data_IF_339584879658
#
_entry.id   IF_339584879658
#
_cell.length_a   1.000
_cell.length_b   1.000
_cell.length_c   1.000
_cell.angle_alpha   90.00
_cell.angle_beta   90.00
_cell.angle_gamma   90.00
#
_symmetry.space_group_name_H-M   'P 1'
#
loop_
_entity.id
_entity.type
_entity.pdbx_description
1 polymer ?
#
# COMPACT_ATOMS: atom_id res chain seq x y z
N UNK A 1 19.01 15.60 2.93
CA UNK A 1 19.57 14.22 1.71
C UNK A 1 18.03 14.24 1.10
N UNK A 2 18.29 14.22 -0.25
CA UNK A 2 17.23 14.37 -1.40
C UNK A 2 16.36 13.09 -1.35
N UNK A 3 15.59 12.61 -1.04
CA UNK A 3 14.94 11.49 -1.14
C UNK A 3 14.47 11.28 -2.68
N UNK A 4 15.54 10.87 -3.72
CA UNK A 4 15.57 10.63 -4.89
C UNK A 4 14.80 9.17 -4.79
N UNK A 5 13.53 9.18 -5.31
CA UNK A 5 13.60 7.55 -5.40
C UNK A 5 13.50 7.00 -7.21
N UNK A 6 14.44 6.00 -7.19
CA UNK A 6 14.88 5.82 -8.20
C UNK A 6 13.50 4.73 -9.35
N UNK A 7 12.69 5.22 -9.10
CA UNK A 7 10.53 5.01 -9.57
C UNK A 7 10.80 4.14 -10.70
N UNK A 8 11.71 3.54 -11.24
CA UNK A 8 11.65 2.78 -12.60
C UNK A 8 10.36 1.65 -12.79
N UNK A 9 10.40 1.00 -11.20
CA UNK A 9 9.62 0.01 -10.79
C UNK A 9 7.92 0.41 -10.44
N UNK A 10 7.90 1.84 -10.17
CA UNK A 10 6.39 2.28 -10.09
C UNK A 10 5.84 2.19 -11.87
N UNK A 11 6.59 2.63 -12.61
CA UNK A 11 5.68 2.66 -14.12
C UNK A 11 5.57 1.29 -14.57
N UNK A 12 6.56 0.21 -14.07
CA UNK A 12 5.88 -1.19 -14.54
C UNK A 12 4.89 -1.87 -14.10
N UNK A 13 4.71 -1.67 -12.63
CA UNK A 13 3.67 -1.58 -11.83
C UNK A 13 2.45 -0.85 -11.62
N UNK A 14 2.56 0.17 -12.67
CA UNK A 14 1.20 1.10 -13.18
C UNK A 14 0.47 -0.22 -13.98
N UNK A 15 1.53 -0.69 -15.19
CA UNK A 15 0.37 -1.62 -15.74
C UNK A 15 -0.21 -2.88 -14.74
N UNK A 16 0.00 -3.13 -13.63
CA UNK A 16 -0.82 -4.23 -13.59
C UNK A 16 -2.22 -3.83 -12.56
N UNK A 17 -2.85 -4.20 -14.00
CA UNK A 17 -4.53 -3.94 -14.02
C UNK A 17 -5.61 -4.85 -12.65
N UNK A 18 -4.92 -6.44 -12.82
CA UNK A 18 -5.84 -7.48 -12.29
C UNK A 18 -5.42 -7.32 -10.86
N UNK A 19 -4.07 -6.87 -10.26
CA UNK A 19 -3.74 -6.41 -9.22
C UNK A 19 -4.70 -5.40 -8.20
N UNK A 20 -3.90 -4.20 -9.39
CA UNK A 20 -5.15 -3.16 -8.44
C UNK A 20 -6.60 -3.13 -8.34
N UNK A 21 -7.38 -4.27 -9.29
CA UNK A 21 -8.81 -4.49 -9.25
C UNK A 21 -9.08 -5.84 -7.88
N UNK A 22 -7.97 -6.25 -7.61
CA UNK A 22 -7.92 -7.46 -6.31
C UNK A 22 -7.62 -6.83 -5.32
N UNK A 23 -6.60 -5.68 -5.02
CA UNK A 23 -6.25 -4.81 -4.13
C UNK A 23 -7.54 -4.10 -3.97
N UNK A 24 -8.15 -3.23 -4.98
CA UNK A 24 -9.67 -2.67 -4.59
C UNK A 24 -10.65 -3.24 -3.86
N UNK A 25 -10.66 -4.68 -4.35
CA UNK A 25 -11.96 -5.65 -3.86
C UNK A 25 -11.85 -5.74 -2.42
N UNK A 26 -10.58 -5.97 -1.80
CA UNK A 26 -10.00 -6.62 -0.51
C UNK A 26 -10.11 -4.94 0.59
N UNK A 27 -9.79 -3.88 -0.02
CA UNK A 27 -9.27 -2.50 0.56
C UNK A 27 -10.51 -1.73 0.64
N UNK A 28 -11.65 -1.44 -0.25
CA UNK A 28 -12.74 -0.73 -0.19
C UNK A 28 -13.54 -0.91 0.58
N UNK A 29 -14.32 -1.50 1.27
CA UNK A 29 -14.36 -1.80 2.96
C UNK A 29 -14.38 -0.57 3.87
N UNK A 30 -12.81 -0.97 3.51
CA UNK A 30 -11.97 0.40 4.66
C UNK A 30 -12.12 1.53 4.35
N UNK A 31 -12.03 1.94 2.68
CA UNK A 31 -11.49 3.13 2.70
C UNK A 31 -13.26 4.11 2.90
N UNK A 32 -13.17 4.46 4.05
CA UNK A 32 -14.52 5.51 4.28
C UNK A 32 -14.19 6.93 4.47
N UNK A 33 -14.96 7.89 4.44
CA UNK A 33 -15.20 9.31 4.88
C UNK A 33 -14.03 10.01 4.19
N UNK A 34 -12.86 10.96 4.89
CA UNK A 34 -11.68 11.76 4.65
C UNK A 34 -10.40 10.39 4.74
N UNK A 35 -10.13 10.58 3.76
CA UNK A 35 -9.36 9.42 3.01
C UNK A 35 -7.70 10.07 3.46
N UNK A 36 -7.01 9.65 3.86
CA UNK A 36 -5.24 10.47 3.83
C UNK A 36 -4.27 9.23 3.52
N UNK A 37 -3.73 9.44 2.33
CA UNK A 37 -2.82 8.07 1.86
C UNK A 37 -1.10 8.54 1.75
N UNK A 38 -0.81 7.89 2.57
CA UNK A 38 0.77 8.13 2.97
C UNK A 38 1.56 7.16 1.73
N UNK A 39 2.84 7.96 1.09
CA UNK A 39 3.89 7.42 0.16
C UNK A 39 2.83 7.23 -0.97
N UNK A 40 2.02 8.34 -1.91
CA UNK A 40 1.09 8.61 -2.94
C UNK A 40 2.17 8.47 -4.70
N UNK A 41 3.20 8.10 -4.14
CA UNK A 41 3.95 7.66 -5.17
C UNK A 41 4.11 8.79 -6.84
N UNK A 42 3.02 7.91 -7.88
CA UNK A 42 2.64 9.16 -8.85
C UNK A 42 1.26 8.59 -8.92
N UNK A 43 0.23 7.79 -7.98
CA UNK A 43 -1.08 8.51 -7.58
C UNK A 43 -1.40 7.42 -8.19
N UNK A 44 -0.91 6.19 -8.34
CA UNK A 44 -1.66 5.02 -9.08
C UNK A 44 -2.85 4.32 -7.75
N UNK A 45 -2.69 4.13 -7.18
CA UNK A 45 -3.35 3.72 -5.58
C UNK A 45 -4.64 4.37 -5.61
N UNK A 46 -4.75 5.79 -5.53
CA UNK A 46 -5.75 6.66 -5.35
C UNK A 46 -6.61 6.48 -6.98
N UNK A 47 -6.14 6.55 -8.19
CA UNK A 47 -6.82 5.95 -9.62
C UNK A 47 -7.41 5.07 -9.19
N UNK A 48 -7.07 3.68 -8.40
CA UNK A 48 -6.97 2.68 -8.80
C UNK A 48 -8.45 2.01 -7.47
N UNK A 49 -7.92 2.86 -6.14
CA UNK A 49 -8.76 2.62 -5.29
C UNK A 49 -10.08 3.53 -4.84
N UNK A 50 -10.31 4.90 -5.38
CA UNK A 50 -11.00 5.55 -4.97
C UNK A 50 -11.93 5.51 -5.76
N UNK A 51 -11.52 4.94 -6.82
CA UNK A 51 -13.46 5.30 -7.73
C UNK A 51 -14.36 3.90 -7.06
N UNK A 52 -15.51 4.64 -7.14
CA UNK A 52 -16.70 3.38 -5.98
C UNK A 52 -16.25 3.12 -4.55
N UNK A 53 -15.05 4.02 -3.90
CA UNK A 53 -15.19 3.83 -2.95
C UNK A 53 -16.51 4.79 -1.54
N UNK A 54 -16.11 4.49 -0.47
CA UNK A 54 -16.83 5.34 0.49
C UNK A 54 -16.22 6.82 0.89
N UNK A 55 -15.49 6.95 0.25
CA UNK A 55 -14.31 7.95 0.71
C UNK A 55 -14.80 9.78 -0.21
N UNK A 56 -15.10 10.58 0.89
CA UNK A 56 -15.29 11.77 0.93
C UNK A 56 -14.52 12.75 0.42
N UNK A 57 -13.18 12.45 0.87
CA UNK A 57 -12.29 13.29 0.13
C UNK A 57 -10.99 11.88 0.29
N UNK A 58 -9.98 12.61 -0.91
CA UNK A 58 -8.60 12.17 -0.43
C UNK A 58 -7.64 12.59 -0.54
N UNK A 59 -6.78 12.43 0.05
CA UNK A 59 -5.40 13.20 0.78
C UNK A 59 -4.17 12.65 0.23
N UNK A 60 -3.69 13.02 -0.70
CA UNK A 60 -2.14 12.16 -1.26
C UNK A 60 -0.94 12.54 -0.64
N UNK A 61 -0.44 11.99 0.31
CA UNK A 61 1.37 12.77 0.78
C UNK A 61 1.64 11.46 0.08
N UNK A 62 2.64 12.72 -0.02
CA UNK A 62 4.00 12.03 -1.15
C UNK A 62 5.56 13.11 -0.83
N UNK A 63 6.53 12.61 -0.17
CA UNK A 63 7.74 12.99 0.13
C UNK A 63 8.57 13.77 -0.84
N UNK A 64 8.40 12.79 -1.96
CA UNK A 64 9.07 13.71 -3.43
C UNK A 64 8.55 14.74 -4.13
N UNK A 65 9.43 15.73 -4.04
CA UNK A 65 8.55 16.94 -5.28
C UNK A 65 8.21 17.02 -6.45
N UNK A 66 8.97 15.83 -6.79
CA UNK A 66 8.92 15.64 -8.24
C UNK A 66 7.40 15.14 -8.38
N UNK A 67 7.26 13.50 -7.84
CA UNK A 67 5.97 12.78 -7.73
C UNK A 67 4.77 13.60 -7.14
N UNK A 68 5.05 14.45 -5.96
CA UNK A 68 4.48 15.01 -5.26
C UNK A 68 3.29 16.24 -6.75
N UNK A 69 4.17 16.75 -7.40
CA UNK A 69 3.74 17.82 -8.52
C UNK A 69 2.91 16.73 -9.54
N UNK A 70 3.35 16.11 -9.98
CA UNK A 70 2.27 14.59 -11.13
C UNK A 70 1.22 14.31 -10.34
N UNK A 71 0.96 13.99 -9.24
CA UNK A 71 0.04 13.80 -8.21
C UNK A 71 -1.11 15.37 -8.36
N UNK A 72 -0.50 16.16 -8.10
CA UNK A 72 -1.06 17.26 -8.00
C UNK A 72 -1.87 17.68 -9.44
N UNK A 73 -0.86 18.15 -10.32
CA UNK A 73 -1.73 17.71 -11.93
C UNK A 73 -3.09 16.75 -11.85
N UNK A 74 -2.41 15.60 -11.74
CA UNK A 74 -3.63 14.86 -11.90
C UNK A 74 -4.93 15.04 -11.29
N UNK A 75 -4.67 15.56 -9.70
CA UNK A 75 -5.97 15.84 -8.98
C UNK A 75 -7.01 17.17 -9.63
N UNK A 76 -5.95 18.06 -9.99
CA UNK A 76 -5.95 19.35 -11.45
C UNK A 76 -7.02 19.02 -12.24
N UNK A 77 -6.43 18.01 -13.35
CA UNK A 77 -6.99 17.43 -13.98
C UNK A 77 -8.64 16.26 -13.63
N UNK A 78 -9.48 16.41 -12.52
CA UNK A 78 -9.78 15.42 -11.95
C UNK A 78 -9.77 13.46 -12.31
N UNK A 79 -8.58 13.85 -12.09
CA UNK A 79 -7.97 11.91 -12.66
C UNK A 79 -8.85 11.14 -10.98
N UNK A 80 -8.82 12.21 -9.96
CA UNK A 80 -9.24 11.21 -8.63
C UNK A 80 -10.21 11.71 -7.81
N UNK A 81 -10.94 12.62 -9.33
CA UNK A 81 -12.55 12.62 -8.98
C UNK A 81 -12.44 14.47 -7.61
N UNK A 82 -13.83 14.55 -7.57
CA UNK A 82 -13.89 15.98 -6.77
C UNK A 82 -13.12 15.16 -5.10
N UNK A 83 -12.83 16.34 -4.49
CA UNK A 83 -12.31 16.99 -3.59
C UNK A 83 -10.75 15.82 -3.11
N UNK A 84 -10.31 15.94 -4.15
CA UNK A 84 -8.80 15.37 -3.79
C UNK A 84 -7.53 16.39 -3.71
N UNK A 85 -6.89 16.48 -3.02
CA UNK A 85 -5.79 17.23 -2.36
C UNK A 85 -4.17 16.35 -2.58
N UNK A 86 -3.39 17.41 -2.76
CA UNK A 86 -2.14 16.55 -2.57
C UNK A 86 -1.27 17.45 -1.30
N UNK A 87 -0.16 16.75 -0.96
CA UNK A 87 0.47 17.79 -0.06
C UNK A 87 1.67 17.13 0.18
N UNK A 88 3.55 17.49 -0.59
CA UNK A 88 4.53 17.50 -0.66
C UNK A 88 4.85 17.40 0.88
N UNK A 89 5.38 15.95 1.39
CA UNK A 89 6.19 15.93 2.42
C UNK A 89 5.54 14.28 3.20
N UNK A 90 5.69 14.42 4.66
CA UNK A 90 4.77 13.10 5.12
C UNK A 90 3.96 13.02 6.29
N UNK A 91 3.71 12.39 7.47
CA UNK A 91 2.39 12.21 7.99
C UNK A 91 2.76 13.47 8.94
N UNK A 92 3.94 13.70 9.41
CA UNK A 92 4.60 14.63 10.47
C UNK A 92 3.90 16.28 9.54
N UNK A 93 3.71 16.04 8.41
CA UNK A 93 3.60 17.36 7.27
C UNK A 93 1.86 18.16 7.77
N UNK A 94 1.20 16.45 7.78
CA UNK A 94 -0.38 17.14 8.00
C UNK A 94 -0.94 18.08 9.20
N UNK A 95 -1.17 19.16 8.48
CA UNK A 95 -1.87 19.80 10.12
C UNK A 95 -2.64 19.46 10.81
N UNK A 96 -2.65 20.32 12.25
CA UNK A 96 -2.47 19.42 13.91
C UNK A 96 -4.00 19.51 13.68
N UNK A 97 -5.14 20.43 12.88
CA UNK A 97 -6.35 20.62 13.26
C UNK A 97 -6.84 19.70 12.10
N UNK A 98 -6.47 18.79 11.59
CA UNK A 98 -7.15 17.94 10.01
C UNK A 98 -6.99 16.65 10.90
N UNK A 99 -8.35 16.31 10.86
CA UNK A 99 -8.88 14.60 11.20
C UNK A 99 -8.89 13.73 10.00
N UNK A 100 -8.91 12.69 10.00
CA UNK A 100 -9.24 11.58 9.08
C UNK A 100 -9.72 10.60 9.59
N UNK A 101 -10.84 9.65 8.63
CA UNK A 101 -11.60 8.80 9.12
C UNK A 101 -10.72 7.39 8.23
N UNK A 102 -9.68 7.53 7.38
CA UNK A 102 -8.92 6.39 6.94
C UNK A 102 -8.03 7.03 6.79
N UNK A 103 -6.45 6.38 7.46
CA UNK A 103 -5.17 6.40 6.85
C UNK A 103 -5.02 5.24 6.22
N UNK A 104 -4.25 5.30 4.84
CA UNK A 104 -3.92 4.21 3.68
C UNK A 104 -2.65 4.11 3.31
N UNK A 105 -2.14 2.95 4.17
CA UNK A 105 -0.27 2.50 3.18
C UNK A 105 -0.49 1.31 2.17
N UNK A 106 -0.20 1.55 1.14
CA UNK A 106 -0.03 0.61 0.20
C UNK A 106 1.67 0.36 -0.36
N UNK A 107 2.10 -0.93 0.01
CA UNK A 107 3.71 -0.57 -0.04
C UNK A 107 4.54 0.33 0.27
N UNK A 108 4.26 1.08 1.27
CA UNK A 108 5.09 2.39 1.73
C UNK A 108 5.71 2.21 2.99
N UNK A 109 4.89 1.35 4.18
CA UNK A 109 5.74 0.92 5.65
C UNK A 109 7.03 0.39 5.32
N UNK A 110 7.33 -0.45 4.49
CA UNK A 110 8.52 -1.25 4.36
C UNK A 110 9.64 -0.35 4.01
N UNK A 111 9.43 1.25 3.90
CA UNK A 111 10.50 2.08 3.11
C UNK A 111 10.36 2.58 4.55
N UNK A 112 9.87 2.61 5.23
CA UNK A 112 9.74 3.33 6.32
C UNK A 112 10.72 2.96 7.81
N UNK A 113 11.66 3.85 7.99
CA UNK A 113 12.98 2.50 9.27
C UNK A 113 12.08 2.94 10.45
N UNK A 114 11.38 3.78 10.55
CA UNK A 114 10.45 3.80 12.33
C UNK A 114 9.05 3.51 12.23
N UNK A 115 8.95 2.47 11.45
CA UNK A 115 7.36 2.03 11.49
C UNK A 115 6.53 1.81 12.35
N UNK A 116 7.12 2.02 13.48
CA UNK A 116 6.03 2.04 15.13
C UNK A 116 6.18 3.86 14.84
N UNK A 117 6.64 4.30 15.01
CA UNK A 117 6.63 5.73 15.10
C UNK A 117 5.85 6.73 14.07
N UNK A 118 5.81 5.79 12.83
CA UNK A 118 4.61 6.43 11.94
C UNK A 118 3.40 6.20 11.81
N UNK A 119 2.74 4.78 12.67
CA UNK A 119 1.73 4.23 13.08
C UNK A 119 1.41 4.99 13.72
N UNK A 120 2.02 5.23 15.44
CA UNK A 120 1.35 6.13 16.49
C UNK A 120 1.00 7.45 15.93
N UNK A 121 1.84 8.44 15.14
CA UNK A 121 1.73 9.44 14.87
C UNK A 121 0.53 9.63 14.08
N UNK A 122 0.22 8.77 13.14
CA UNK A 122 -1.04 8.78 12.18
C UNK A 122 -2.02 8.47 12.88
N UNK A 123 -2.12 7.46 13.77
CA UNK A 123 -3.18 7.02 14.69
C UNK A 123 -3.52 8.33 15.05
N UNK A 124 -3.05 9.38 15.98
CA UNK A 124 -3.56 10.29 16.27
C UNK A 124 -3.70 11.24 15.31
N UNK A 125 -4.04 11.33 14.30
CA UNK A 125 -4.64 11.78 13.00
C UNK A 125 -6.18 11.54 12.70
N UNK A 126 -6.25 10.48 13.65
CA UNK A 126 -7.70 9.88 12.96
C UNK A 126 -8.65 10.11 14.16
N UNK A 127 -10.24 10.09 13.56
CA UNK A 127 -11.13 10.46 14.72
C UNK A 127 -11.25 9.08 15.26
N UNK A 128 -12.12 9.11 16.31
CA UNK A 128 -13.06 7.57 16.92
C UNK A 128 -13.27 6.73 15.59
N UNK A 129 -13.29 5.31 15.86
CA UNK A 129 -13.61 4.65 14.99
C UNK A 129 -12.68 4.56 13.45
N UNK A 130 -12.10 5.58 13.72
CA UNK A 130 -11.48 5.56 12.16
C UNK A 130 -10.34 4.72 12.11
N UNK A 131 -9.62 4.62 10.53
CA UNK A 131 -9.06 3.34 10.43
C UNK A 131 -7.68 3.67 10.12
N UNK A 132 -6.71 2.91 10.22
CA UNK A 132 -5.23 2.79 9.41
C UNK A 132 -5.71 1.22 8.64
N UNK A 133 -4.88 1.00 7.35
CA UNK A 133 -5.25 0.61 6.45
C UNK A 133 -3.37 0.44 5.80
N UNK A 134 -3.39 -1.17 6.26
CA UNK A 134 -1.60 -1.26 5.60
C UNK A 134 -1.81 -2.54 4.43
N UNK A 135 -1.37 -2.01 3.52
CA UNK A 135 -1.01 -3.51 2.71
C UNK A 135 0.53 -3.50 2.21
N UNK A 136 1.78 -4.24 2.81
CA UNK A 136 2.85 -4.72 2.09
C UNK A 136 3.38 -5.71 2.20
N UNK A 137 4.35 -6.12 1.85
CA UNK A 137 5.01 -7.37 0.87
C UNK A 137 5.52 -8.08 2.59
N UNK A 138 4.60 -9.44 1.47
CA UNK A 138 4.66 -10.63 3.00
C UNK A 138 6.22 -10.84 3.56
N UNK A 139 6.23 -11.55 4.41
CA UNK A 139 7.33 -12.57 5.05
C UNK A 139 8.84 -12.24 4.53
N UNK A 140 9.40 -12.55 5.66
CA UNK A 140 11.01 -11.92 5.56
C UNK A 140 11.80 -12.70 5.00
N UNK A 141 11.66 -13.99 4.78
CA UNK A 141 12.06 -15.04 3.67
C UNK A 141 12.03 -14.68 2.62
N UNK A 142 11.21 -13.67 2.15
CA UNK A 142 10.99 -13.57 0.52
C UNK A 142 11.80 -12.77 0.39
N UNK A 143 12.58 -11.60 1.33
CA UNK A 143 13.01 -10.64 1.02
C UNK A 143 14.02 -11.00 0.05
N UNK A 144 14.33 -9.86 -0.67
CA UNK A 144 15.00 -10.54 -2.06
C UNK A 144 16.64 -8.80 -2.13
N UNK A 145 16.81 -9.12 -3.00
CA UNK A 145 17.92 -7.90 -3.81
C UNK A 145 16.54 -6.90 -4.74
N UNK A 146 15.64 -7.50 -5.10
CA UNK A 146 14.63 -6.20 -5.58
C UNK A 146 14.42 -5.05 -4.16
N UNK A 147 14.03 -6.20 -3.38
CA UNK A 147 13.82 -5.29 -2.31
C UNK A 147 14.67 -4.34 -1.68
N UNK A 148 16.00 -4.72 -1.32
CA UNK A 148 17.40 -4.10 -1.16
C UNK A 148 17.32 -2.89 -1.98
N UNK A 149 17.58 -3.11 -3.81
CA UNK A 149 17.32 -2.24 -4.70
C UNK A 149 16.23 -0.91 -4.07
N UNK A 150 15.07 -1.13 -3.88
CA UNK A 150 14.02 0.06 -4.18
C UNK A 150 13.83 0.68 -2.69
N UNK A 151 15.01 0.40 -1.55
CA UNK A 151 15.05 0.50 -0.58
C UNK A 151 14.26 0.30 0.90
N UNK A 152 13.73 -1.18 0.32
CA UNK A 152 12.54 -2.02 1.55
C UNK A 152 14.10 -2.25 3.09
N UNK A 153 13.59 -1.71 4.47
CA UNK A 153 13.80 -1.92 5.27
C UNK A 153 13.58 -3.79 5.30
N UNK A 154 12.34 -4.02 5.34
CA UNK A 154 11.93 -5.38 6.28
C UNK A 154 10.58 -5.21 4.78
N UNK A 155 9.95 -6.91 5.45
CA UNK A 155 8.71 -7.36 4.88
C UNK A 155 8.17 -7.62 5.97
N UNK A 156 6.86 -8.12 5.77
CA UNK A 156 5.66 -8.33 7.30
C UNK A 156 5.50 -9.34 7.23
N UNK A 157 5.30 -9.88 8.40
CA UNK A 157 4.00 -11.11 8.49
C UNK A 157 2.90 -10.50 9.96
N UNK A 158 1.28 -11.09 9.57
CA UNK A 158 0.62 -10.27 10.77
C UNK A 158 1.38 -10.80 12.13
N UNK A 159 2.41 -11.61 12.51
CA UNK A 159 2.38 -11.44 13.89
C UNK A 159 3.34 -10.08 13.84
N UNK A 160 4.15 -9.51 13.57
CA UNK A 160 5.23 -8.25 13.19
C UNK A 160 4.19 -7.27 13.07
N UNK A 161 2.96 -6.77 12.27
CA UNK A 161 2.15 -6.10 12.04
C UNK A 161 1.19 -5.73 13.45
N UNK A 162 1.00 -6.73 13.87
CA UNK A 162 0.05 -7.06 15.50
C UNK A 162 1.21 -6.29 16.69
N UNK A 163 2.32 -6.57 16.68
CA UNK A 163 3.18 -6.17 17.73
C UNK A 163 3.50 -4.10 17.45
N UNK A 164 2.86 -3.90 16.26
CA UNK A 164 3.39 -2.55 15.74
C UNK A 164 1.85 -1.82 16.08
N UNK A 165 1.27 -2.54 16.24
CA UNK A 165 -0.37 -2.06 16.89
C UNK A 165 -0.43 -0.63 17.89
N UNK A 166 -0.49 0.61 16.95
CA UNK A 166 -1.01 1.58 17.69
C UNK A 166 -1.69 1.73 18.64
N UNK A 167 -1.48 3.03 20.04
CA UNK A 167 -1.86 2.49 21.35
C UNK A 167 -3.03 3.20 20.86
N UNK A 168 -4.43 2.66 21.86
CA UNK A 168 -5.98 2.96 21.19
C UNK A 168 -6.50 2.51 20.32
N UNK A 169 -6.04 1.41 19.38
CA UNK A 169 -6.39 0.85 17.96
C UNK A 169 -6.38 -0.98 18.56
N UNK A 170 -7.49 -0.80 17.52
CA UNK A 170 -7.42 -2.58 17.73
C UNK A 170 -7.59 -3.53 16.36
N UNK A 171 -6.91 -4.37 15.89
CA UNK A 171 -7.43 -5.18 14.89
C UNK A 171 -8.59 -5.27 14.56
N UNK A 172 -8.81 -4.94 13.38
CA UNK A 172 -10.34 -5.11 12.77
C UNK A 172 -10.70 -6.18 11.56
N UNK A 173 -9.32 -6.14 10.82
CA UNK A 173 -9.17 -7.25 9.82
C UNK A 173 -7.40 -7.57 9.98
N UNK A 174 -7.51 -8.54 9.38
CA UNK A 174 -6.11 -9.05 9.26
C UNK A 174 -5.90 -10.51 7.82
N UNK A 175 -5.11 -10.39 6.94
CA UNK A 175 -5.56 -11.41 5.80
C UNK A 175 -4.02 -11.51 5.15
N UNK A 176 -4.18 -12.33 3.99
CA UNK A 176 -2.91 -12.48 3.03
C UNK A 176 -3.60 -12.06 1.60
N UNK A 177 -2.95 -11.82 0.77
CA UNK A 177 -3.33 -11.74 -1.09
C UNK A 177 -1.96 -11.92 -1.73
N UNK A 178 -3.17 -12.93 -2.75
CA UNK A 178 -1.88 -13.20 -3.77
C UNK A 178 -0.54 -14.62 -3.33
N UNK A 179 -1.76 -15.64 -2.75
CA UNK A 179 -1.03 -16.56 -2.32
C UNK A 179 -0.15 -17.36 -3.94
N UNK A 180 -0.34 -17.78 -5.14
CA UNK A 180 -0.05 -18.02 -6.01
C UNK A 180 1.06 -17.76 -6.87
N UNK A 181 0.95 -15.76 -6.42
CA UNK A 181 2.21 -15.23 -6.59
C UNK A 181 3.61 -15.26 -5.90
N UNK A 182 2.96 -15.78 -4.24
CA UNK A 182 3.94 -15.84 -3.20
C UNK A 182 4.58 -17.09 -3.67
N UNK A 183 4.13 -18.44 -4.61
CA UNK A 183 4.87 -19.69 -4.89
C UNK A 183 5.46 -19.35 -5.73
N UNK A 184 5.06 -18.40 -7.00
CA UNK A 184 6.21 -18.01 -7.67
C UNK A 184 6.99 -17.10 -7.39
N UNK A 185 7.11 -16.48 -6.70
CA UNK A 185 8.21 -15.63 -5.47
C UNK A 185 9.26 -16.61 -4.97
N UNK A 186 8.75 -17.25 -4.61
CA UNK A 186 10.01 -18.66 -3.90
C UNK A 186 10.48 -19.49 -4.83
N UNK A 187 9.73 -20.06 -6.39
CA UNK A 187 10.37 -20.37 -7.38
C UNK A 187 11.34 -19.54 -7.96
N UNK A 188 10.98 -18.20 -8.26
CA UNK A 188 11.88 -16.76 -8.48
C UNK A 188 12.99 -16.83 -7.65
N UNK A 189 12.85 -16.71 -6.61
CA UNK A 189 14.13 -16.82 -5.38
C UNK A 189 15.27 -17.83 -5.43
N UNK A 190 15.02 -19.17 -5.68
CA UNK A 190 15.00 -20.00 -5.96
C UNK A 190 15.97 -20.54 -6.65
N UNK A 191 15.59 -19.87 -8.07
CA UNK A 191 15.96 -20.36 -9.63
C UNK A 191 16.80 -19.12 -9.85
N UNK A 192 15.69 -17.97 -10.15
CA UNK A 192 16.51 -17.01 -11.13
C UNK A 192 17.21 -15.88 -10.57
N UNK A 193 17.01 -15.75 -9.20
CA UNK A 193 18.13 -14.37 -8.38
C UNK A 193 17.99 -12.95 -8.90
N UNK A 194 16.87 -12.62 -9.73
CA UNK A 194 16.71 -11.11 -10.76
C UNK A 194 16.57 -10.46 -9.91
N UNK A 195 17.35 -9.48 -9.71
CA UNK A 195 17.43 -8.41 -8.81
C UNK A 195 16.22 -7.05 -9.42
N UNK A 196 15.35 -7.43 -10.52
CA UNK A 196 14.73 -6.64 -11.39
C UNK A 196 13.57 -7.46 -11.95
N UNK A 197 12.20 -7.14 -11.82
CA UNK A 197 11.37 -8.30 -12.94
C UNK A 197 11.23 -7.52 -14.14
N UNK A 198 11.43 -7.98 -15.19
CA UNK A 198 11.04 -7.19 -16.83
C UNK A 198 9.18 -7.36 -16.58
N UNK A 199 9.24 -6.06 -17.48
CA UNK A 199 7.82 -5.88 -17.63
C UNK A 199 6.93 -7.26 -17.99
N UNK A 200 7.36 -7.98 -18.76
CA UNK A 200 6.75 -9.13 -19.35
C UNK A 200 6.69 -10.16 -17.93
N UNK A 201 7.51 -10.32 -16.88
CA UNK A 201 7.40 -11.07 -15.91
C UNK A 201 6.26 -10.41 -15.20
N UNK A 202 6.20 -8.93 -14.81
CA UNK A 202 5.18 -8.25 -14.43
C UNK A 202 3.64 -8.45 -14.89
N UNK A 203 3.51 -8.33 -16.12
CA UNK A 203 2.32 -9.12 -16.94
C UNK A 203 1.97 -10.10 -16.49
N UNK A 204 2.83 -11.03 -17.01
CA UNK A 204 2.41 -12.54 -16.66
C UNK A 204 1.75 -12.13 -15.30
N UNK A 205 2.69 -12.26 -14.58
CA UNK A 205 2.06 -12.34 -12.56
C UNK A 205 0.83 -11.56 -13.12
N UNK A 206 0.65 -10.23 -13.71
CA UNK A 206 -0.63 -9.97 -13.68
C UNK A 206 -2.00 -10.38 -14.19
N UNK A 207 -1.93 -10.77 -15.35
CA UNK A 207 -2.57 -11.42 -15.97
C UNK A 207 -2.96 -12.68 -15.88
N UNK A 208 -1.97 -13.80 -15.10
CA UNK A 208 -1.96 -15.15 -15.31
C UNK A 208 -2.23 -16.03 -13.28
N UNK A 209 -1.23 -15.03 -12.74
CA UNK A 209 -1.18 -15.28 -11.46
C UNK A 209 -2.19 -14.43 -10.37
N UNK A 210 -2.22 -13.42 -10.89
CA UNK A 210 -3.55 -12.55 -9.77
C UNK A 210 -4.55 -13.30 -9.91
N UNK A 211 -5.09 -13.54 -11.67
CA UNK A 211 -6.56 -13.91 -11.34
C UNK A 211 -6.40 -15.07 -10.70
N UNK A 212 -6.22 -16.31 -10.45
CA UNK A 212 -5.46 -17.34 -10.08
C UNK A 212 -5.74 -17.14 -8.55
N UNK A 213 -4.61 -16.38 -8.12
CA UNK A 213 -4.81 -16.34 -6.82
C UNK A 213 -6.24 -15.55 -5.85
N UNK A 214 -6.75 -14.98 -6.91
CA UNK A 214 -8.33 -13.74 -6.74
C UNK A 214 -9.06 -15.22 -6.23
N UNK A 215 -9.46 -16.40 -7.16
CA UNK A 215 -10.12 -17.61 -7.08
C UNK A 215 -9.89 -18.04 -5.61
N UNK A 216 -8.46 -18.51 -5.56
CA UNK A 216 -7.67 -20.16 -4.76
C UNK A 216 -7.66 -18.89 -2.96
N UNK A 217 -7.15 -17.57 -3.21
CA UNK A 217 -6.97 -17.03 -1.94
C UNK A 217 -8.19 -17.33 -0.91
N UNK A 218 -9.69 -17.05 -1.32
CA UNK A 218 -10.73 -17.19 -0.28
C UNK A 218 -10.62 -18.76 -0.07
N UNK A 219 -10.41 -19.64 -0.90
CA UNK A 219 -10.86 -21.46 -0.75
C UNK A 219 -9.83 -21.67 0.50
N UNK A 220 -8.82 -20.77 0.24
CA UNK A 220 -7.56 -20.87 1.66
C UNK A 220 -7.77 -20.00 3.13
N UNK A 221 -9.00 -19.38 3.01
CA UNK A 221 -8.83 -18.36 3.86
C UNK A 221 -8.24 -17.04 4.33
N UNK A 222 -6.62 -17.03 3.04
CA UNK A 222 -6.31 -16.30 2.54
C UNK A 222 -5.18 -16.11 3.84
N UNK A 223 -4.69 -17.28 4.39
CA UNK A 223 -3.95 -18.01 5.45
C UNK A 223 -2.37 -17.38 4.79
N UNK A 224 -2.18 -17.37 3.44
CA UNK A 224 -1.13 -17.08 2.64
C UNK A 224 -0.77 -16.52 1.51
N UNK A 225 0.21 -15.79 1.50
CA UNK A 225 0.01 -14.63 0.06
C UNK A 225 1.57 -13.79 0.23
N UNK A 226 1.81 -13.25 -0.97
CA UNK A 226 2.51 -12.50 -1.36
C UNK A 226 2.92 -11.09 -0.91
N UNK A 227 1.62 -10.59 -0.88
CA UNK A 227 1.19 -9.17 0.34
C UNK A 227 0.66 -9.75 1.27
N UNK A 228 0.21 -8.92 2.56
CA UNK A 228 -0.22 -8.78 4.11
C UNK A 228 -1.01 -7.65 3.70
N UNK A 229 -2.24 -7.81 4.85
CA UNK A 229 -2.77 -6.23 4.97
C UNK A 229 -3.49 -6.72 6.67
N UNK A 230 -3.49 -5.89 6.72
CA UNK A 230 -4.10 -5.55 8.72
C UNK A 230 -4.68 -4.14 8.67
N UNK A 231 -5.79 -4.32 8.89
CA UNK A 231 -6.61 -3.01 9.27
C UNK A 231 -6.68 -2.63 11.05
N UNK A 232 -6.30 -1.80 11.61
CA UNK A 232 -6.71 -1.68 12.76
C UNK A 232 -7.81 -0.33 13.00
N UNK A 233 -8.37 -0.34 13.49
CA UNK A 233 -9.80 0.06 14.11
C UNK A 233 -9.21 1.07 15.87
N UNK A 234 -9.00 2.67 15.31
CA UNK A 234 -9.11 3.50 16.91
C UNK A 234 -10.41 3.24 17.70
N UNK A 235 -10.43 3.27 18.89
CA UNK A 235 -11.40 2.97 19.87
C UNK A 235 -12.25 3.99 19.76
#
# INVERSE_FOLDING_TARGET
MELAYQGAELESFAHARHWKAYVRKALHPHLVGDVVELGAGIGETARALRPGSRARSWTCVEPDPAMARRIEAAAVAGEFGDNASTLCGTQADLPADRHFDTALYVDVLEHIEDDRGELAGVAERLRAGGRIVVLSPAYPFLYSEFDRAIGHFRRYTKAMLRRLTPPGMRIESEFYLDGVGMLASLANKAVLRQAQPSLRQVLFWDRVLVPLSRVLDPLTGRRFGRSVVTVWQKA
#
